data_IF_123899139019
#
_entry.id   IF_123899139019
#
_cell.length_a   1.000
_cell.length_b   1.000
_cell.length_c   1.000
_cell.angle_alpha   90.00
_cell.angle_beta   90.00
_cell.angle_gamma   90.00
#
_symmetry.space_group_name_H-M   'P 1'
#
loop_
_entity.id
_entity.type
_entity.pdbx_description
1 polymer ?
#
# COMPACT_ATOMS: atom_id res chain seq x y z
N UNK A 1 -8.81 -2.80 -8.15
CA UNK A 1 -10.41 -3.38 -8.34
C UNK A 1 -11.80 -2.21 -8.03
N UNK A 2 -11.33 -1.93 -6.83
CA UNK A 2 -12.50 -0.57 -6.31
C UNK A 2 -12.36 0.51 -7.40
N UNK A 3 -11.31 0.79 -7.23
CA UNK A 3 -12.20 2.15 -8.14
C UNK A 3 -12.64 2.23 -9.32
N UNK A 4 -12.28 0.66 -10.17
CA UNK A 4 -13.00 0.67 -11.51
C UNK A 4 -14.73 0.28 -11.26
N UNK A 5 -15.06 -0.19 -10.25
CA UNK A 5 -16.22 -0.60 -9.34
C UNK A 5 -16.79 1.00 -9.12
N UNK A 6 -16.52 1.72 -8.51
CA UNK A 6 -17.34 2.68 -7.88
C UNK A 6 -16.76 4.07 -8.95
N UNK A 7 -15.58 4.07 -10.48
CA UNK A 7 -16.05 4.83 -11.61
C UNK A 7 -17.53 4.60 -12.22
N UNK A 8 -17.61 3.13 -12.03
CA UNK A 8 -18.86 2.87 -12.91
C UNK A 8 -20.40 2.73 -12.16
N UNK A 9 -20.32 3.45 -10.88
CA UNK A 9 -21.16 3.95 -10.05
C UNK A 9 -21.38 2.63 -9.05
N UNK A 10 -21.25 1.82 -9.39
CA UNK A 10 -21.57 0.78 -8.24
C UNK A 10 -21.38 1.05 -7.32
N UNK A 11 -22.22 0.33 -6.44
CA UNK A 11 -21.54 0.53 -4.48
C UNK A 11 -20.89 -0.67 -4.19
N UNK A 12 -20.56 -0.38 -3.27
CA UNK A 12 -19.58 -1.28 -2.35
C UNK A 12 -20.06 -1.46 -1.00
N UNK A 13 -20.90 -2.73 -0.62
CA UNK A 13 -21.84 -2.89 0.61
C UNK A 13 -20.21 -3.67 1.29
N UNK A 14 -20.45 -3.60 2.43
CA UNK A 14 -19.79 -4.39 3.67
C UNK A 14 -20.27 -4.76 4.22
N UNK A 15 -20.27 -6.36 4.34
CA UNK A 15 -21.13 -7.04 5.31
C UNK A 15 -20.13 -7.46 6.40
N UNK A 16 -19.96 -6.93 7.70
CA UNK A 16 -19.20 -7.23 9.01
C UNK A 16 -19.54 -8.35 9.39
N UNK A 17 -20.90 -8.90 9.40
CA UNK A 17 -20.97 -10.37 9.52
C UNK A 17 -20.80 -11.60 8.68
N UNK A 18 -19.76 -11.05 7.42
CA UNK A 18 -19.38 -12.43 6.69
C UNK A 18 -17.76 -12.82 7.34
N UNK A 19 -18.58 -14.34 7.40
CA UNK A 19 -17.14 -15.13 8.27
C UNK A 19 -16.00 -15.06 6.97
N UNK A 20 -14.67 -14.49 6.86
CA UNK A 20 -13.78 -14.55 5.77
C UNK A 20 -12.33 -14.94 6.88
N UNK A 21 -11.91 -16.00 6.14
CA UNK A 21 -10.94 -16.86 6.38
C UNK A 21 -8.83 -15.94 6.18
N UNK A 22 -8.98 -15.39 6.61
CA UNK A 22 -7.18 -14.37 6.33
C UNK A 22 -6.23 -15.36 6.55
N UNK A 23 -5.45 -15.81 5.48
CA UNK A 23 -3.85 -17.17 6.30
C UNK A 23 -3.04 -15.29 6.12
N UNK A 24 -3.10 -14.69 7.24
CA UNK A 24 -1.78 -14.24 7.29
C UNK A 24 -0.08 -14.20 7.90
N UNK A 25 0.88 -13.72 6.87
CA UNK A 25 2.07 -14.09 7.61
C UNK A 25 2.00 -13.60 9.08
N UNK A 26 2.65 -15.21 10.00
CA UNK A 26 3.10 -15.22 11.37
C UNK A 26 4.60 -14.59 11.35
N UNK A 27 5.15 -14.62 10.24
CA UNK A 27 6.48 -14.44 10.66
C UNK A 27 7.09 -12.80 10.65
N UNK A 28 8.02 -12.20 10.88
CA UNK A 28 8.55 -10.96 10.43
C UNK A 28 8.69 -10.83 9.01
N UNK A 29 9.61 -12.28 9.01
CA UNK A 29 10.00 -12.39 7.13
C UNK A 29 8.78 -12.07 6.34
N UNK A 30 7.51 -12.61 6.56
CA UNK A 30 6.38 -12.46 5.54
C UNK A 30 6.25 -11.24 6.12
N UNK A 31 5.39 -10.97 7.07
CA UNK A 31 4.94 -9.51 6.87
C UNK A 31 5.65 -7.94 6.15
N UNK A 32 7.43 -8.33 6.39
CA UNK A 32 8.03 -7.51 5.25
C UNK A 32 7.87 -7.77 4.16
N UNK A 33 8.12 -9.04 3.44
CA UNK A 33 7.67 -9.59 2.35
C UNK A 33 6.28 -9.00 1.70
N UNK A 34 5.36 -9.57 2.22
CA UNK A 34 3.91 -8.69 2.09
C UNK A 34 4.25 -7.09 2.26
N UNK A 35 4.41 -6.27 3.16
CA UNK A 35 4.81 -5.07 2.46
C UNK A 35 5.35 -4.55 1.52
N UNK A 36 6.13 -5.12 1.30
CA UNK A 36 6.99 -4.96 0.11
C UNK A 36 6.53 -5.04 -1.21
N UNK A 37 5.68 -6.27 -1.12
CA UNK A 37 4.91 -6.19 -2.42
C UNK A 37 3.17 -5.42 -2.29
N UNK A 38 3.45 -4.93 -1.32
CA UNK A 38 2.34 -3.95 -1.36
C UNK A 38 2.95 -2.52 -2.29
N UNK A 39 4.10 -2.39 -2.03
CA UNK A 39 4.34 -1.10 -2.37
C UNK A 39 4.86 -1.32 -4.06
N UNK A 40 5.17 -2.44 -4.25
CA UNK A 40 4.78 -2.77 -5.79
C UNK A 40 3.77 -2.43 -6.51
N UNK A 41 2.37 -3.12 -5.61
CA UNK A 41 1.43 -2.95 -6.15
C UNK A 41 1.19 -1.54 -6.44
N UNK A 42 1.02 -0.44 -5.18
CA UNK A 42 0.85 0.77 -4.96
C UNK A 42 1.50 1.39 -6.48
N UNK A 43 3.07 1.04 -6.55
CA UNK A 43 3.55 1.50 -8.02
C UNK A 43 3.06 1.06 -9.26
N UNK A 44 2.72 -0.42 -9.67
CA UNK A 44 1.66 -0.65 -10.63
C UNK A 44 0.48 0.12 -10.83
N UNK A 45 -0.27 0.33 -9.66
CA UNK A 45 -1.44 1.16 -9.92
C UNK A 45 -1.11 2.52 -10.62
N UNK A 46 -0.12 3.16 -9.95
CA UNK A 46 0.46 4.73 -10.39
C UNK A 46 0.49 4.53 -11.40
N UNK A 47 1.23 3.63 -12.03
CA UNK A 47 1.71 3.51 -13.49
C UNK A 47 0.86 3.08 -14.55
N UNK A 48 0.09 2.49 -14.45
CA UNK A 48 -1.33 2.16 -15.05
C UNK A 48 -2.59 3.11 -14.85
N UNK A 49 -2.54 4.12 -13.86
CA UNK A 49 -3.61 5.39 -13.65
C UNK A 49 -2.71 6.38 -14.10
N UNK A 50 -1.70 6.52 -15.11
CA UNK A 50 -0.86 7.88 -14.96
C UNK A 50 -1.58 8.89 -15.85
N UNK A 51 -2.67 8.71 -16.57
CA UNK A 51 -3.41 10.01 -17.43
C UNK A 51 -4.66 10.24 -16.38
N UNK A 52 -4.80 9.83 -15.05
CA UNK A 52 -6.29 9.87 -14.54
C UNK A 52 -5.78 10.57 -13.26
N UNK A 53 -5.60 12.27 -13.15
CA UNK A 53 -5.17 12.96 -11.75
C UNK A 53 -6.10 13.00 -10.69
N UNK A 54 -7.03 12.20 -10.77
CA UNK A 54 -7.53 11.72 -9.31
C UNK A 54 -6.96 10.59 -8.47
N UNK A 55 -6.71 9.80 -9.37
CA UNK A 55 -6.12 8.40 -9.13
C UNK A 55 -4.33 8.64 -8.92
N UNK A 56 -3.76 9.62 -9.57
CA UNK A 56 -2.13 10.21 -8.94
C UNK A 56 -2.62 11.39 -7.75
N UNK A 57 -3.11 11.81 -7.61
CA UNK A 57 -3.60 13.01 -6.23
C UNK A 57 -3.79 11.96 -4.82
N UNK A 58 -4.62 10.63 -5.08
CA UNK A 58 -4.71 9.66 -4.16
C UNK A 58 -3.76 8.75 -3.57
N UNK A 59 -2.61 8.50 -4.83
CA UNK A 59 -1.36 7.24 -5.05
C UNK A 59 -0.49 8.18 -4.28
N UNK A 60 -0.44 9.78 -4.62
CA UNK A 60 0.78 10.48 -4.13
C UNK A 60 0.55 10.51 -2.68
N UNK A 61 -0.91 11.09 -2.10
CA UNK A 61 -1.26 11.21 -0.58
C UNK A 61 -1.02 10.20 0.22
N UNK A 62 -1.44 8.71 -0.43
CA UNK A 62 -1.01 7.72 0.21
C UNK A 62 0.20 7.50 0.39
N UNK A 63 1.09 7.77 -0.40
CA UNK A 63 2.53 7.48 -0.37
C UNK A 63 3.13 8.40 1.11
N UNK A 64 2.97 9.91 0.69
CA UNK A 64 3.25 10.55 1.43
C UNK A 64 2.89 10.25 2.93
N UNK A 65 1.33 10.29 3.51
CA UNK A 65 0.51 9.60 4.86
C UNK A 65 2.06 8.13 5.37
N UNK A 66 2.16 7.35 3.98
CA UNK A 66 3.66 6.24 4.35
C UNK A 66 4.83 6.87 4.45
N UNK A 67 5.41 8.01 4.46
CA UNK A 67 6.48 8.47 4.67
C UNK A 67 6.19 9.03 5.86
N UNK A 68 5.70 10.12 5.71
CA UNK A 68 5.34 10.80 7.26
C UNK A 68 5.21 9.51 8.80
N UNK A 69 4.27 8.36 7.60
CA UNK A 69 4.25 7.85 9.16
C UNK A 69 5.42 6.90 9.58
N UNK A 70 6.29 6.54 8.75
CA UNK A 70 7.27 5.96 8.71
C UNK A 70 8.82 6.88 9.32
N UNK A 71 8.25 8.04 9.34
CA UNK A 71 9.39 8.86 10.31
C UNK A 71 8.65 9.26 11.58
N UNK A 72 7.41 9.22 11.95
CA UNK A 72 7.33 9.19 13.03
C UNK A 72 7.22 7.87 13.79
N UNK A 73 7.29 6.90 13.27
CA UNK A 73 7.81 5.60 13.98
C UNK A 73 9.28 5.04 14.11
N UNK A 74 9.97 6.19 13.09
CA UNK A 74 11.23 6.39 13.76
C UNK A 74 11.43 6.96 15.14
N UNK A 75 11.18 8.17 14.99
CA UNK A 75 11.25 8.77 15.99
C UNK A 75 10.77 8.03 17.46
N UNK A 76 9.89 7.21 17.26
CA UNK A 76 9.10 7.00 18.68
C UNK A 76 10.17 5.48 19.09
N UNK A 77 10.83 5.04 18.28
CA UNK A 77 12.33 3.98 18.42
C UNK A 77 11.44 2.53 18.34
N UNK A 78 10.05 2.80 17.64
CA UNK A 78 9.16 1.38 17.16
C UNK A 78 10.17 1.15 15.88
N UNK A 79 11.36 -0.20 16.56
CA UNK A 79 12.34 -0.77 15.50
C UNK A 79 11.52 -1.73 14.04
N UNK A 80 10.47 -2.26 14.55
CA UNK A 80 9.49 -3.12 14.10
C UNK A 80 8.26 -2.56 13.17
N UNK A 81 8.02 -1.78 13.56
CA UNK A 81 7.03 -1.27 12.58
C UNK A 81 7.45 -0.06 11.57
N UNK A 82 8.84 0.43 12.00
CA UNK A 82 9.61 1.35 10.80
C UNK A 82 10.53 0.39 9.68
N UNK A 83 10.90 -0.82 10.26
CA UNK A 83 10.98 -1.52 9.20
C UNK A 83 10.10 -2.11 7.92
N UNK A 84 9.09 -2.67 8.59
CA UNK A 84 7.62 -2.18 8.01
C UNK A 84 7.09 -1.41 7.04
N UNK A 85 7.31 -0.53 7.29
CA UNK A 85 7.00 0.60 6.06
C UNK A 85 8.10 1.06 5.75
N UNK A 86 9.73 1.11 5.91
CA UNK A 86 10.54 1.12 4.99
C UNK A 86 10.61 0.05 3.71
N UNK A 87 10.07 -1.24 4.02
CA UNK A 87 9.95 -2.55 2.82
C UNK A 87 8.99 -1.74 1.85
N UNK A 88 7.83 -1.29 2.47
CA UNK A 88 6.48 -0.77 1.41
C UNK A 88 7.10 0.08 0.56
N UNK A 89 7.87 1.51 1.21
CA UNK A 89 8.72 2.04 0.28
C UNK A 89 9.61 2.02 -0.28
N UNK A 90 10.69 0.83 0.27
CA UNK A 90 11.39 0.61 -0.94
C UNK A 90 10.96 -0.33 -1.96
N UNK A 91 9.64 -1.01 -1.94
CA UNK A 91 8.73 -1.79 -2.83
C UNK A 91 8.36 -0.74 -3.62
N UNK A 92 8.09 0.91 -3.50
CA UNK A 92 7.59 1.48 -4.69
C UNK A 92 8.52 1.72 -5.53
N UNK A 93 10.00 2.27 -4.87
CA UNK A 93 10.94 2.66 -5.89
C UNK A 93 12.06 1.69 -6.64
N UNK A 94 11.47 0.13 -6.16
CA UNK A 94 12.45 -0.82 -6.76
C UNK A 94 11.83 -1.25 -8.28
N UNK A 95 10.89 -0.76 -8.08
CA UNK A 95 9.96 -1.10 -9.41
C UNK A 95 10.45 -0.05 -10.33
N UNK A 96 11.11 1.18 -9.79
CA UNK A 96 11.51 2.66 -10.63
C UNK A 96 13.00 2.40 -11.36
N UNK A 97 13.69 1.10 -11.04
CA UNK A 97 14.91 0.94 -11.03
C UNK A 97 15.27 -0.25 -11.89
N UNK A 98 14.31 -0.45 -12.73
CA UNK A 98 14.10 -1.94 -13.84
C UNK A 98 13.89 -0.85 -15.27
N UNK A 99 14.15 0.08 -15.46
CA UNK A 99 14.38 0.50 -16.28
C UNK A 99 15.54 1.29 -16.44
#
# INVERSE_FOLDING_TARGET
MFYRILRANYKIVYEPRAVVKHDDPQTIEGVLKKSYTYGLHRQAIFKKYRKDLYMQSLCLGSFFFSVFAWLRATVRLERKESKVIAAGIKGFFSAFRRR
#
